data_IF_616708755875
#
_entry.id   IF_616708755875
#
_cell.length_a   1.000
_cell.length_b   1.000
_cell.length_c   1.000
_cell.angle_alpha   90.00
_cell.angle_beta   90.00
_cell.angle_gamma   90.00
#
_symmetry.space_group_name_H-M   'P 1'
#
loop_
_entity.id
_entity.type
_entity.pdbx_description
1 polymer ?
#
# COMPACT_ATOMS: atom_id res chain seq x y z
N UNK A 1 -3.52 31.05 -33.76
CA UNK A 1 -3.45 30.41 -31.95
C UNK A 1 -3.24 31.48 -31.64
N UNK A 2 -3.92 31.85 -30.35
CA UNK A 2 -3.58 33.19 -29.07
C UNK A 2 -2.91 32.11 -28.46
N UNK A 3 -1.41 33.15 -27.65
CA UNK A 3 -0.62 32.79 -26.86
C UNK A 3 -1.35 31.68 -25.24
N UNK A 4 -2.71 32.56 -25.30
CA UNK A 4 -3.70 31.87 -23.69
C UNK A 4 -3.65 30.49 -24.32
N UNK A 5 -4.34 30.13 -25.72
CA UNK A 5 -4.36 29.17 -25.79
C UNK A 5 -3.36 27.43 -26.12
N UNK A 6 -2.65 28.22 -26.16
CA UNK A 6 -1.17 27.13 -25.68
C UNK A 6 -0.64 27.07 -23.99
N UNK A 7 -0.79 28.09 -23.60
CA UNK A 7 -0.66 27.64 -22.06
C UNK A 7 -1.82 26.64 -21.17
N UNK A 8 -3.53 27.33 -22.03
CA UNK A 8 -4.38 26.73 -21.46
C UNK A 8 -4.47 24.91 -21.66
N UNK A 9 -4.17 24.23 -23.07
CA UNK A 9 -3.75 23.11 -23.59
C UNK A 9 -2.87 22.11 -22.80
N UNK A 10 -1.22 23.09 -22.82
CA UNK A 10 -0.57 22.43 -21.82
C UNK A 10 -1.06 22.08 -20.14
N UNK A 11 -1.56 23.30 -19.88
CA UNK A 11 -1.94 23.07 -18.45
C UNK A 11 -3.32 21.71 -18.19
N UNK A 12 -4.26 22.20 -19.30
CA UNK A 12 -5.37 21.27 -19.21
C UNK A 12 -4.41 19.24 -19.50
N UNK A 13 -3.67 19.01 -20.23
CA UNK A 13 -2.97 17.99 -20.57
C UNK A 13 -2.64 17.51 -19.54
N UNK A 14 -1.60 18.12 -18.63
CA UNK A 14 -0.99 18.12 -17.43
C UNK A 14 -1.40 17.55 -16.41
N UNK A 15 -2.45 18.49 -16.16
CA UNK A 15 -4.07 18.22 -15.23
C UNK A 15 -4.58 16.85 -15.63
N UNK A 16 -4.73 16.56 -17.65
CA UNK A 16 -5.50 15.34 -16.83
C UNK A 16 -4.38 14.05 -16.96
N UNK A 17 -3.48 14.13 -17.06
CA UNK A 17 -2.10 13.01 -17.17
C UNK A 17 -1.92 12.95 -15.35
N UNK A 18 -2.00 14.01 -14.28
CA UNK A 18 -2.34 13.70 -13.06
C UNK A 18 -3.28 12.95 -12.18
N UNK A 19 -4.41 13.85 -13.23
CA UNK A 19 -5.45 12.54 -12.58
C UNK A 19 -5.52 11.69 -13.27
N UNK A 20 -4.69 11.16 -13.87
CA UNK A 20 -4.06 9.89 -14.79
C UNK A 20 -5.16 8.76 -15.54
N UNK A 21 -5.97 9.75 -15.87
CA UNK A 21 -6.97 9.71 -17.06
C UNK A 21 -6.41 9.46 -18.70
N UNK A 22 -6.67 8.62 -19.14
CA UNK A 22 -6.57 8.18 -20.15
C UNK A 22 -7.49 9.43 -21.08
N UNK A 23 -6.83 9.62 -22.39
CA UNK A 23 -7.76 10.53 -23.69
C UNK A 23 -8.68 9.79 -23.84
N UNK A 24 -8.55 8.75 -23.46
CA UNK A 24 -10.39 7.78 -24.58
C UNK A 24 -11.07 7.99 -22.86
N UNK A 25 -11.01 7.83 -22.01
CA UNK A 25 -11.78 7.56 -20.62
C UNK A 25 -12.23 9.00 -20.71
N UNK A 26 -11.58 10.32 -21.34
CA UNK A 26 -12.17 11.60 -20.65
C UNK A 26 -12.77 12.05 -22.44
N UNK A 27 -12.53 12.05 -23.21
CA UNK A 27 -13.36 12.22 -24.15
C UNK A 27 -14.18 11.48 -24.35
N UNK A 28 -14.70 9.80 -23.77
CA UNK A 28 -15.84 9.31 -23.96
C UNK A 28 -17.24 10.09 -22.64
N UNK A 29 -16.26 10.46 -21.86
CA UNK A 29 -16.83 10.97 -20.30
C UNK A 29 -17.42 12.60 -21.25
N UNK A 30 -16.30 13.50 -21.47
CA UNK A 30 -16.52 15.13 -22.33
C UNK A 30 -17.57 14.63 -23.81
N UNK A 31 -18.14 13.48 -24.06
CA UNK A 31 -18.90 13.40 -25.22
C UNK A 31 -18.30 13.46 -26.56
N UNK A 32 -17.09 13.50 -26.91
CA UNK A 32 -16.21 13.36 -27.68
C UNK A 32 -15.66 12.64 -28.57
N UNK A 33 -14.71 12.55 -29.41
CA UNK A 33 -14.04 11.50 -29.64
C UNK A 33 -12.79 11.39 -29.55
N UNK A 34 -11.75 10.86 -28.95
CA UNK A 34 -10.55 10.23 -28.60
C UNK A 34 -9.23 11.45 -29.62
N UNK A 35 -9.90 10.89 -31.51
CA UNK A 35 -9.02 11.78 -32.22
C UNK A 35 -9.05 12.93 -31.96
N UNK A 36 -10.39 13.53 -31.74
CA UNK A 36 -10.63 14.84 -31.63
C UNK A 36 -10.05 16.13 -30.73
N UNK A 37 -10.37 14.96 -28.90
CA UNK A 37 -9.32 15.10 -27.78
C UNK A 37 -7.29 15.23 -28.02
N UNK A 38 -7.18 14.16 -28.49
CA UNK A 38 -5.84 14.05 -29.25
C UNK A 38 -5.37 15.58 -29.98
N UNK A 39 -5.98 15.49 -31.01
CA UNK A 39 -5.72 16.87 -31.78
C UNK A 39 -5.96 18.33 -31.01
N UNK A 40 -6.85 18.45 -30.26
CA UNK A 40 -6.80 19.21 -28.87
C UNK A 40 -5.35 19.43 -28.30
N UNK A 41 -5.10 18.80 -27.70
CA UNK A 41 -3.78 18.72 -26.62
C UNK A 41 -2.30 18.65 -27.40
N UNK A 42 -2.58 18.31 -29.02
CA UNK A 42 -1.17 18.54 -29.58
C UNK A 42 -1.35 20.02 -30.38
N UNK A 43 -2.45 20.67 -30.12
CA UNK A 43 -2.68 21.99 -30.60
C UNK A 43 -3.04 22.02 -31.79
N UNK A 44 -3.50 20.58 -32.63
CA UNK A 44 -4.01 20.96 -33.97
C UNK A 44 -5.14 21.52 -34.49
N UNK A 45 -6.05 21.79 -33.13
CA UNK A 45 -7.78 22.22 -33.49
C UNK A 45 -7.68 23.79 -32.42
N UNK A 46 -7.85 24.56 -32.64
CA UNK A 46 -8.59 25.68 -31.86
C UNK A 46 -9.71 25.32 -30.90
N UNK A 47 -9.75 25.48 -29.62
CA UNK A 47 -10.59 25.13 -28.69
C UNK A 47 -11.27 26.27 -27.91
N UNK A 48 -12.48 26.15 -28.68
CA UNK A 48 -13.45 26.93 -28.13
C UNK A 48 -14.03 27.33 -26.62
N UNK A 49 -14.52 28.15 -26.23
CA UNK A 49 -14.22 28.56 -24.68
C UNK A 49 -15.63 27.51 -24.28
N UNK A 50 -16.77 27.29 -24.82
CA UNK A 50 -17.73 26.01 -24.86
C UNK A 50 -16.80 24.70 -24.29
N UNK A 51 -15.69 24.11 -25.81
CA UNK A 51 -15.85 22.72 -25.29
C UNK A 51 -13.92 23.25 -24.31
N UNK A 52 -13.73 24.44 -24.23
CA UNK A 52 -12.85 24.03 -22.53
C UNK A 52 -13.32 24.39 -21.30
N UNK A 53 -14.60 24.45 -21.10
CA UNK A 53 -15.26 24.18 -19.98
C UNK A 53 -16.05 23.21 -20.13
N UNK A 54 -16.84 22.45 -21.10
CA UNK A 54 -17.41 20.51 -21.33
C UNK A 54 -15.79 20.13 -20.60
N UNK A 55 -14.76 20.40 -21.34
CA UNK A 55 -13.55 19.47 -20.85
C UNK A 55 -13.21 19.27 -19.66
N UNK A 56 -13.25 20.35 -19.35
CA UNK A 56 -12.92 21.01 -17.51
C UNK A 56 -13.56 19.74 -16.39
N UNK A 57 -15.09 20.26 -16.92
CA UNK A 57 -16.10 19.63 -16.41
C UNK A 57 -15.77 17.77 -16.18
N UNK A 58 -15.72 17.51 -17.40
CA UNK A 58 -15.16 16.30 -17.30
C UNK A 58 -14.43 15.85 -17.08
N UNK A 59 -13.11 16.50 -16.74
CA UNK A 59 -11.77 16.43 -15.91
C UNK A 59 -12.14 16.20 -14.69
N UNK A 60 -12.55 16.76 -14.17
CA UNK A 60 -12.95 17.28 -12.20
C UNK A 60 -13.45 15.93 -11.93
N UNK A 61 -14.42 15.26 -12.91
CA UNK A 61 -15.28 14.21 -12.08
C UNK A 61 -14.06 13.03 -11.47
N UNK A 62 -13.13 13.56 -12.36
CA UNK A 62 -11.85 12.11 -12.02
C UNK A 62 -10.78 13.12 -11.19
N UNK A 63 -10.80 14.05 -10.56
CA UNK A 63 -10.02 14.71 -9.76
C UNK A 63 -10.27 13.92 -8.59
N UNK A 64 -8.63 13.56 -7.97
CA UNK A 64 -8.59 12.33 -6.73
C UNK A 64 -8.42 13.60 -5.34
N UNK A 65 -9.68 13.40 -5.04
CA UNK A 65 -9.40 14.48 -3.26
C UNK A 65 -7.73 14.18 -2.94
N UNK A 66 -7.32 13.35 -2.79
CA UNK A 66 -5.63 13.30 -2.61
C UNK A 66 -4.88 12.18 -3.85
N UNK A 67 -4.00 12.96 -4.46
CA UNK A 67 -3.73 12.47 -6.08
C UNK A 67 -2.39 11.09 -5.54
N UNK A 68 -1.77 11.35 -4.06
CA UNK A 68 -0.94 11.03 -3.08
C UNK A 68 -1.30 10.50 -2.36
N UNK A 69 -1.40 9.61 -1.82
CA UNK A 69 -1.51 9.12 0.46
C UNK A 69 -0.30 8.24 1.00
N UNK A 70 -0.09 8.65 1.80
CA UNK A 70 1.36 7.89 2.64
C UNK A 70 0.84 7.14 3.50
N UNK A 71 1.54 5.91 4.24
CA UNK A 71 0.69 5.19 5.23
C UNK A 71 2.29 4.15 5.54
N UNK A 72 1.86 4.10 6.86
CA UNK A 72 2.90 2.69 7.57
C UNK A 72 2.31 1.63 6.84
N UNK A 73 3.55 0.64 6.24
CA UNK A 73 3.20 -0.63 5.31
C UNK A 73 4.00 -1.85 6.28
N UNK A 74 4.27 -1.54 7.08
CA UNK A 74 5.58 -2.55 7.98
C UNK A 74 6.18 -1.59 9.25
N UNK A 75 6.15 -2.48 10.13
CA UNK A 75 6.77 -2.03 11.28
C UNK A 75 6.81 -3.23 12.23
N UNK A 76 8.62 -3.42 12.45
CA UNK A 76 8.95 -4.42 13.27
C UNK A 76 10.01 -3.50 14.54
N UNK A 77 9.83 -4.19 15.38
CA UNK A 77 10.40 -3.43 16.56
C UNK A 77 10.64 -4.51 17.69
N UNK A 78 12.34 -4.52 18.23
CA UNK A 78 12.52 -5.41 18.97
C UNK A 78 12.45 -4.92 20.60
N UNK A 79 12.28 -5.51 21.47
CA UNK A 79 11.97 -4.77 22.82
C UNK A 79 13.58 -5.70 23.40
N UNK A 80 14.23 -5.37 24.41
CA UNK A 80 14.87 -6.00 25.33
C UNK A 80 14.34 -6.45 26.35
N UNK A 81 13.44 -7.10 26.39
CA UNK A 81 12.82 -7.62 27.20
C UNK A 81 11.85 -9.06 27.53
N UNK A 82 11.70 -9.98 28.20
CA UNK A 82 11.04 -11.29 28.08
C UNK A 82 9.13 -10.79 27.89
N UNK A 83 9.33 -9.71 28.94
CA UNK A 83 7.78 -9.25 29.82
C UNK A 83 6.76 -9.67 28.10
N UNK A 84 6.44 -10.49 27.49
CA UNK A 84 5.43 -9.65 26.67
C UNK A 84 4.11 -9.24 26.67
N UNK A 85 3.81 -9.46 28.08
CA UNK A 85 2.43 -8.80 28.71
C UNK A 85 2.32 -7.18 28.84
N UNK A 86 3.57 -6.79 29.35
CA UNK A 86 3.96 -5.51 29.41
C UNK A 86 3.98 -4.73 27.59
N UNK A 87 4.53 -6.00 27.02
CA UNK A 87 4.75 -4.74 25.35
C UNK A 87 3.23 -5.26 24.80
N UNK A 88 2.02 -5.77 25.24
CA UNK A 88 0.77 -6.19 24.69
C UNK A 88 0.01 -5.00 25.37
N UNK A 89 0.00 -5.27 26.20
CA UNK A 89 -0.98 -4.43 27.86
C UNK A 89 0.01 -2.67 27.67
N UNK A 90 1.22 -2.66 27.76
CA UNK A 90 1.38 -1.14 27.92
C UNK A 90 1.98 -0.52 26.52
N UNK A 91 2.44 -1.11 25.47
CA UNK A 91 2.50 -0.70 24.58
C UNK A 91 1.85 -0.56 23.44
N UNK A 92 1.08 -1.50 23.20
CA UNK A 92 0.20 -1.74 22.24
C UNK A 92 -1.54 -1.63 23.00
N UNK A 93 -1.43 -1.29 24.10
CA UNK A 93 -2.36 -0.87 24.98
C UNK A 93 -3.46 -1.92 24.41
N UNK A 94 -3.42 -3.44 24.40
CA UNK A 94 -4.56 -4.18 24.26
C UNK A 94 -4.55 -5.40 25.07
N UNK A 95 -5.56 -6.00 24.87
CA UNK A 95 -5.93 -6.90 25.81
C UNK A 95 -5.45 -8.21 25.81
N UNK A 96 -4.35 -8.98 26.05
CA UNK A 96 -4.00 -10.29 25.96
C UNK A 96 -5.27 -11.58 25.76
N UNK A 97 -6.38 -11.07 26.59
CA UNK A 97 -7.28 -12.11 26.79
C UNK A 97 -8.16 -12.31 25.17
N UNK A 98 -8.03 -11.37 24.55
CA UNK A 98 -8.27 -11.56 23.05
C UNK A 98 -7.32 -12.06 21.81
N UNK A 99 -6.14 -12.25 22.36
CA UNK A 99 -4.89 -12.99 21.54
C UNK A 99 -5.02 -14.34 21.93
N UNK A 100 -4.63 -14.95 20.42
CA UNK A 100 -4.20 -16.00 19.96
C UNK A 100 -2.68 -16.37 20.38
N UNK A 101 -2.75 -17.31 21.65
CA UNK A 101 -0.96 -18.26 21.59
C UNK A 101 -0.92 -19.59 20.77
N UNK A 102 0.62 -19.51 20.20
CA UNK A 102 0.77 -20.52 19.59
C UNK A 102 2.08 -20.56 20.31
N UNK A 103 2.34 -22.27 20.44
CA UNK A 103 3.84 -22.50 20.62
C UNK A 103 4.79 -23.09 19.59
N UNK A 104 4.69 -21.74 18.84
CA UNK A 104 5.45 -21.69 17.06
C UNK A 104 5.60 -20.51 16.52
N UNK A 105 6.59 -20.02 16.58
CA UNK A 105 6.95 -18.70 16.15
C UNK A 105 7.91 -18.39 14.19
N UNK A 106 8.17 -17.39 14.49
CA UNK A 106 9.17 -17.21 12.87
C UNK A 106 10.11 -16.66 13.92
N UNK A 107 11.56 -16.24 12.80
CA UNK A 107 13.18 -15.61 12.86
C UNK A 107 13.69 -16.21 14.34
N UNK A 108 13.07 -17.65 14.50
CA UNK A 108 13.72 -18.46 15.88
C UNK A 108 13.25 -17.69 17.02
N UNK A 109 12.20 -17.50 16.83
CA UNK A 109 11.08 -17.20 18.11
C UNK A 109 10.14 -18.29 18.27
N UNK A 110 10.28 -18.84 19.70
CA UNK A 110 9.78 -20.29 20.34
C UNK A 110 8.18 -20.54 20.44
N UNK A 111 7.13 -18.37 19.98
CA UNK A 111 6.04 -18.95 20.91
C UNK A 111 6.12 -17.53 20.03
N UNK A 112 4.62 -17.42 19.78
CA UNK A 112 3.63 -15.77 19.52
C UNK A 112 2.52 -15.77 19.81
N UNK A 113 1.80 -14.39 20.27
CA UNK A 113 0.62 -13.92 20.42
C UNK A 113 0.20 -13.06 19.26
N UNK A 114 -0.95 -13.60 18.95
CA UNK A 114 -1.50 -12.53 17.48
C UNK A 114 -3.37 -12.06 17.81
N UNK A 115 -3.43 -11.52 17.30
CA UNK A 115 -4.80 -10.91 16.82
C UNK A 115 -5.14 -10.42 15.68
N UNK A 116 -5.59 -10.79 14.55
CA UNK A 116 -5.78 -10.77 13.05
C UNK A 116 -4.06 -10.80 12.51
N UNK A 117 -3.64 -9.66 12.14
CA UNK A 117 -2.23 -9.70 11.37
C UNK A 117 -1.84 -8.98 12.33
N UNK A 118 -2.12 -8.84 13.61
CA UNK A 118 -0.85 -8.20 14.45
C UNK A 118 0.06 -9.33 15.61
N UNK A 119 1.37 -9.18 14.87
CA UNK A 119 2.14 -10.35 15.55
C UNK A 119 3.32 -9.99 16.74
N UNK A 120 3.11 -10.66 17.46
CA UNK A 120 4.17 -10.52 19.07
C UNK A 120 4.63 -11.67 19.28
N UNK A 121 6.13 -11.86 18.67
CA UNK A 121 6.88 -13.41 19.04
C UNK A 121 8.03 -13.10 20.22
N UNK A 122 7.55 -13.88 21.03
CA UNK A 122 8.81 -14.44 22.02
C UNK A 122 9.51 -15.49 22.38
N UNK A 123 10.76 -15.76 23.16
CA UNK A 123 11.56 -16.60 23.00
C UNK A 123 11.93 -16.83 24.72
N UNK A 124 12.27 -18.09 25.50
CA UNK A 124 13.28 -17.63 26.58
C UNK A 124 14.51 -17.77 26.37
N UNK A 125 15.03 -16.53 24.99
CA UNK A 125 16.47 -16.36 24.90
C UNK A 125 16.34 -15.05 25.33
N UNK A 126 16.48 -14.36 26.28
CA UNK A 126 16.92 -13.01 26.57
C UNK A 126 17.74 -12.00 25.85
N UNK A 127 18.57 -12.64 24.94
CA UNK A 127 19.65 -11.47 23.48
C UNK A 127 18.16 -11.53 22.60
N UNK A 128 17.09 -12.22 22.77
CA UNK A 128 16.18 -12.25 21.45
C UNK A 128 15.34 -11.00 21.95
N UNK A 129 14.70 -11.10 23.13
CA UNK A 129 13.71 -10.10 24.14
C UNK A 129 12.48 -10.52 23.11
N UNK A 130 11.22 -9.70 23.43
CA UNK A 130 10.50 -9.44 22.32
C UNK A 130 10.13 -9.11 21.49
N UNK A 131 9.49 -9.44 20.40
CA UNK A 131 9.57 -8.79 18.54
C UNK A 131 8.21 -8.75 18.32
N UNK A 132 7.62 -7.33 18.23
CA UNK A 132 6.60 -6.80 17.37
C UNK A 132 6.51 -6.95 15.95
N UNK A 133 5.62 -7.52 15.27
CA UNK A 133 5.46 -7.31 13.78
C UNK A 133 4.21 -7.12 13.33
N UNK A 134 4.23 -5.97 12.62
CA UNK A 134 2.72 -5.39 11.95
C UNK A 134 2.82 -5.04 10.55
N UNK A 135 2.81 -6.00 9.88
CA UNK A 135 2.76 -5.87 8.07
C UNK A 135 0.69 -5.62 7.40
N UNK A 136 1.72 -4.57 6.19
CA UNK A 136 0.30 -4.58 5.54
C UNK A 136 -0.85 -4.21 6.39
N UNK A 137 -1.65 -5.55 6.31
CA UNK A 137 -2.96 -5.45 6.97
C UNK A 137 -2.86 -5.01 8.03
N UNK A 138 -1.62 -5.69 9.52
CA UNK A 138 -1.32 -5.61 10.70
C UNK A 138 -1.20 -4.00 10.64
N UNK A 139 -0.47 -3.55 10.33
CA UNK A 139 -0.46 -1.72 10.24
C UNK A 139 -2.14 -1.24 9.94
N UNK A 140 -3.01 -1.47 9.06
CA UNK A 140 -4.28 -1.23 9.03
C UNK A 140 -4.99 -1.65 9.84
N UNK A 141 -4.74 -2.66 10.69
CA UNK A 141 -5.69 -3.18 11.46
C UNK A 141 -5.41 -2.24 13.00
N UNK A 142 -3.90 -2.19 13.00
CA UNK A 142 -3.61 -1.22 14.51
C UNK A 142 -4.00 0.37 14.21
N UNK A 143 -3.74 0.37 13.31
CA UNK A 143 -4.78 2.09 12.71
C UNK A 143 -5.92 1.81 13.64
N UNK A 144 -6.99 0.90 13.56
CA UNK A 144 -8.04 0.74 13.92
C UNK A 144 -7.91 0.94 15.87
N UNK A 145 -7.13 -0.10 16.09
CA UNK A 145 -7.07 0.42 17.58
C UNK A 145 -6.33 1.95 17.87
N UNK A 146 -5.45 2.27 17.72
CA UNK A 146 -4.99 3.53 17.60
C UNK A 146 -5.96 4.58 17.43
N UNK A 147 -7.08 4.24 16.35
CA UNK A 147 -8.17 5.61 16.51
C UNK A 147 -8.69 5.36 17.70
N UNK A 148 -9.43 4.29 17.90
CA UNK A 148 -9.77 4.04 19.78
C UNK A 148 -9.51 4.19 20.99
N UNK A 149 -8.32 4.32 20.85
CA UNK A 149 -6.90 4.95 21.51
C UNK A 149 -6.68 5.87 21.74
N UNK A 150 -7.28 7.02 20.93
CA UNK A 150 -7.01 8.64 20.81
C UNK A 150 -6.09 8.45 20.47
N UNK A 151 -4.86 7.42 19.80
CA UNK A 151 -3.14 7.65 19.65
C UNK A 151 -3.00 7.88 17.96
N UNK A 152 -1.89 8.76 17.71
CA UNK A 152 -1.66 8.65 16.90
C UNK A 152 -0.20 7.21 16.25
N UNK A 153 0.09 7.18 15.10
CA UNK A 153 1.32 6.57 15.17
C UNK A 153 2.89 7.07 15.55
N UNK A 154 2.75 8.45 15.68
CA UNK A 154 3.91 9.08 16.44
C UNK A 154 4.01 8.82 17.97
N UNK A 155 2.58 8.75 18.36
CA UNK A 155 2.38 8.56 19.76
C UNK A 155 2.81 7.15 20.40
N UNK A 156 2.70 5.91 19.40
CA UNK A 156 2.93 4.92 19.62
C UNK A 156 4.50 4.33 19.40
N UNK A 157 4.83 5.36 18.60
CA UNK A 157 6.82 4.95 17.96
C UNK A 157 7.28 6.08 19.34
N UNK A 158 6.60 6.74 19.74
CA UNK A 158 7.55 7.49 21.01
C UNK A 158 7.45 6.82 22.06
N UNK A 159 6.11 6.17 22.69
CA UNK A 159 6.17 5.46 23.50
C UNK A 159 7.04 3.64 23.56
N UNK A 160 7.20 3.31 22.18
CA UNK A 160 8.20 2.13 22.00
C UNK A 160 9.39 2.44 22.38
N UNK A 161 9.93 3.45 21.40
CA UNK A 161 11.28 4.22 21.73
C UNK A 161 11.75 4.10 23.30
N UNK A 162 10.71 4.73 23.83
CA UNK A 162 11.10 5.20 25.57
C UNK A 162 11.15 3.99 26.08
N UNK A 163 10.51 3.06 26.02
CA UNK A 163 10.38 1.31 26.16
C UNK A 163 11.69 1.27 25.81
N UNK A 164 12.67 1.45 25.51
CA UNK A 164 13.70 0.84 24.65
C UNK A 164 13.79 0.10 23.98
N UNK A 165 12.61 0.29 22.39
CA UNK A 165 12.44 -0.59 21.82
C UNK A 165 13.36 -0.31 20.58
N UNK A 166 13.62 -1.16 19.88
CA UNK A 166 15.11 -1.48 18.91
C UNK A 166 14.25 -1.84 17.66
N UNK A 167 13.85 -0.14 16.57
CA UNK A 167 13.60 -0.37 14.87
C UNK A 167 14.35 -1.39 13.95
N UNK A 168 13.40 -2.48 14.21
CA UNK A 168 14.03 -3.79 12.66
C UNK A 168 13.89 -3.21 11.56
N UNK A 169 12.54 -2.82 11.46
CA UNK A 169 12.40 -2.59 9.95
C UNK A 169 11.04 -1.30 9.98
N UNK A 170 11.61 -0.46 8.81
CA UNK A 170 10.34 0.57 8.75
C UNK A 170 9.83 0.84 7.58
N UNK A 171 8.70 -0.03 6.66
CA UNK A 171 8.57 0.85 5.63
C UNK A 171 7.44 1.26 5.52
N UNK A 172 7.75 2.59 4.80
CA UNK A 172 7.11 3.86 4.49
C UNK A 172 6.02 3.46 3.10
N UNK A 173 5.02 3.67 2.73
CA UNK A 173 4.33 3.48 1.19
C UNK A 173 3.59 5.20 0.60
N UNK A 174 3.75 5.15 -0.04
CA UNK A 174 3.71 6.55 -1.08
C UNK A 174 2.36 5.64 -2.21
N UNK A 175 1.05 5.58 -2.11
CA UNK A 175 0.28 5.61 -2.94
C UNK A 175 -0.19 6.50 -4.09
N UNK A 176 0.34 6.56 -5.33
CA UNK A 176 -0.13 6.80 -6.38
C UNK A 176 -1.36 6.38 -6.94
N UNK A 177 -2.41 7.63 -6.52
CA UNK A 177 -4.04 7.43 -7.64
C UNK A 177 -3.86 7.23 -8.77
N UNK A 178 -3.15 9.14 -9.05
CA UNK A 178 -3.13 8.99 -10.75
C UNK A 178 -2.46 8.43 -11.51
N UNK A 179 -1.29 7.39 -11.60
CA UNK A 179 -0.62 6.45 -12.23
C UNK A 179 1.07 7.42 -12.84
N UNK A 180 0.72 8.59 -12.69
CA UNK A 180 2.06 9.43 -12.48
C UNK A 180 3.16 8.94 -12.42
N UNK A 181 3.03 7.88 -11.55
CA UNK A 181 4.95 6.93 -11.45
C UNK A 181 4.62 5.55 -12.36
N UNK A 182 5.04 6.27 -13.54
CA UNK A 182 4.83 5.01 -14.99
C UNK A 182 6.00 3.84 -14.37
N UNK A 183 6.01 3.05 -14.02
CA UNK A 183 6.98 2.38 -13.53
C UNK A 183 7.43 1.68 -14.53
N UNK A 184 6.73 1.20 -15.85
CA UNK A 184 7.65 0.68 -17.43
C UNK A 184 8.69 2.50 -17.50
N UNK A 185 8.25 3.39 -17.59
CA UNK A 185 9.37 4.42 -18.03
C UNK A 185 10.62 4.62 -16.75
N UNK A 186 9.81 4.50 -15.64
CA UNK A 186 10.94 4.25 -14.75
C UNK A 186 12.21 3.16 -15.07
N UNK A 187 11.40 1.86 -15.19
CA UNK A 187 12.18 0.78 -15.21
C UNK A 187 13.30 1.17 -16.76
N UNK A 188 12.92 1.82 -17.83
CA UNK A 188 13.87 2.31 -18.97
C UNK A 188 14.56 3.44 -18.53
N UNK A 189 14.32 4.82 -17.75
CA UNK A 189 15.27 5.44 -17.63
C UNK A 189 16.49 4.74 -16.30
N UNK A 190 16.33 3.61 -15.50
CA UNK A 190 17.12 3.11 -14.83
C UNK A 190 18.22 2.01 -15.89
N UNK A 191 17.52 1.43 -16.86
CA UNK A 191 18.56 1.12 -18.00
C UNK A 191 19.02 2.12 -18.85
N UNK A 192 18.81 3.45 -19.29
CA UNK A 192 19.48 4.65 -20.11
C UNK A 192 20.30 5.58 -19.57
N UNK A 193 20.85 5.15 -18.10
CA UNK A 193 21.08 5.78 -17.08
C UNK A 193 20.69 7.06 -16.81
N UNK A 194 19.15 7.27 -16.75
CA UNK A 194 18.57 8.47 -16.55
C UNK A 194 18.09 8.24 -14.99
N UNK A 195 18.53 7.51 -14.47
CA UNK A 195 18.33 7.35 -12.73
C UNK A 195 19.81 7.88 -12.30
N UNK A 196 19.61 9.04 -11.76
CA UNK A 196 20.68 9.35 -10.79
C UNK A 196 20.59 8.73 -9.62
N UNK A 197 21.77 7.95 -9.08
CA UNK A 197 21.53 7.13 -7.53
C UNK A 197 23.15 6.87 -6.90
N UNK A 198 22.93 6.84 -5.57
CA UNK A 198 24.34 5.98 -4.70
C UNK A 198 23.76 4.66 -4.74
N UNK A 199 22.21 4.30 -5.18
CA UNK A 199 22.77 2.19 -5.43
C UNK A 199 23.45 2.13 -6.35
N UNK A 200 24.17 1.30 -6.22
CA UNK A 200 24.35 0.42 -7.46
C UNK A 200 24.27 -0.48 -8.70
N UNK A 201 22.42 -1.05 -8.17
CA UNK A 201 22.27 -1.63 -8.92
C UNK A 201 20.26 -1.50 -8.84
N UNK A 202 19.61 -1.71 -9.39
CA UNK A 202 18.31 -2.43 -9.95
C UNK A 202 17.82 -3.23 -9.88
N UNK A 203 16.80 -3.53 -10.07
CA UNK A 203 15.55 -4.80 -10.37
C UNK A 203 14.62 -4.82 -10.64
N UNK A 204 14.06 -5.28 -12.09
CA UNK A 204 12.78 -5.26 -12.77
C UNK A 204 12.41 -6.35 -12.91
N UNK A 205 10.91 -6.80 -12.81
CA UNK A 205 10.15 -7.71 -13.34
C UNK A 205 9.27 -7.39 -13.45
N UNK A 206 8.31 -7.74 -15.08
CA UNK A 206 7.14 -7.77 -15.43
C UNK A 206 6.67 -9.55 -15.63
N UNK A 207 5.83 -9.48 -14.87
CA UNK A 207 5.09 -10.69 -14.79
C UNK A 207 3.69 -10.72 -15.97
N UNK A 208 3.36 -11.77 -16.63
CA UNK A 208 2.52 -12.01 -17.64
C UNK A 208 1.87 -13.53 -17.87
N UNK A 209 0.46 -13.43 -18.06
CA UNK A 209 -0.04 -14.89 -18.04
C UNK A 209 0.51 -15.40 -19.82
N UNK A 210 0.23 -16.57 -19.98
CA UNK A 210 0.75 -17.26 -20.58
C UNK A 210 -0.64 -17.47 -22.17
N UNK A 211 -1.84 -17.52 -20.85
CA UNK A 211 -3.10 -17.80 -21.84
C UNK A 211 -3.81 -16.11 -21.72
N UNK A 212 -4.19 -15.53 -22.78
CA UNK A 212 -5.33 -14.20 -22.87
C UNK A 212 -7.00 -15.05 -22.77
N UNK A 213 -7.15 -13.94 -21.53
CA UNK A 213 -8.82 -14.30 -21.88
C UNK A 213 -9.07 -13.18 -22.67
N UNK A 214 -10.03 -13.75 -23.85
CA UNK A 214 -10.45 -13.06 -25.08
C UNK A 214 -11.31 -11.68 -24.57
N UNK A 215 -11.60 -11.10 -23.52
CA UNK A 215 -11.92 -10.40 -22.85
C UNK A 215 -11.01 -8.67 -22.14
N UNK A 216 -9.78 -9.68 -22.16
CA UNK A 216 -8.82 -8.37 -21.99
C UNK A 216 -7.40 -8.29 -22.74
N UNK A 217 -7.45 -6.99 -23.47
CA UNK A 217 -6.14 -6.82 -24.39
C UNK A 217 -4.74 -6.26 -23.54
N UNK A 218 -4.85 -6.53 -22.07
CA UNK A 218 -3.52 -6.61 -21.57
C UNK A 218 -3.31 -8.01 -20.74
N UNK A 219 -2.81 -9.24 -21.54
CA UNK A 219 -2.28 -10.25 -20.54
C UNK A 219 -0.60 -9.59 -19.26
N UNK A 220 -0.88 -9.12 -18.56
CA UNK A 220 0.14 -8.57 -17.84
C UNK A 220 -0.23 -8.92 -15.96
N UNK A 221 0.50 -9.45 -15.87
CA UNK A 221 0.71 -9.18 -14.67
C UNK A 221 1.34 -8.30 -13.68
N UNK A 222 1.28 -7.24 -13.69
CA UNK A 222 2.30 -5.89 -14.05
C UNK A 222 3.57 -5.81 -13.36
N UNK A 223 3.92 -4.74 -13.38
CA UNK A 223 5.63 -4.34 -13.18
C UNK A 223 5.96 -3.71 -11.45
N UNK A 224 7.52 -4.53 -11.48
CA UNK A 224 8.06 -4.15 -9.90
C UNK A 224 9.54 -3.77 -10.50
N UNK A 225 9.76 -2.67 -10.02
CA UNK A 225 10.85 -2.15 -10.08
C UNK A 225 11.82 -1.69 -8.40
N UNK A 226 12.44 -2.57 -8.13
CA UNK A 226 13.43 -2.46 -6.55
C UNK A 226 14.80 -1.94 -7.61
N UNK A 227 14.98 -0.57 -6.42
CA UNK A 227 16.05 0.42 -6.60
C UNK A 227 17.27 -0.28 -5.33
N UNK A 228 18.31 -0.37 -5.56
CA UNK A 228 19.22 -0.97 -4.36
C UNK A 228 18.68 -2.18 -4.49
N UNK A 229 19.83 -2.77 -3.22
CA UNK A 229 20.35 -4.22 -2.61
C UNK A 229 19.29 -4.51 -1.60
N UNK A 230 18.53 -5.80 -2.23
CA UNK A 230 17.29 -6.53 -0.94
C UNK A 230 18.18 -6.69 0.52
N UNK A 231 19.49 -6.81 0.44
CA UNK A 231 20.38 -7.10 1.40
C UNK A 231 20.46 -5.68 2.16
N UNK A 232 20.56 -4.13 1.60
CA UNK A 232 20.84 -3.69 1.98
C UNK A 232 19.97 -3.10 2.98
N UNK A 233 20.06 -2.05 4.18
CA UNK A 233 19.45 -1.47 5.01
C UNK A 233 17.69 -0.14 4.61
N UNK A 234 18.62 0.03 3.23
CA UNK A 234 17.70 1.13 2.33
C UNK A 234 17.81 0.55 0.87
N UNK A 235 16.32 0.19 1.28
CA UNK A 235 15.85 -0.08 -0.82
C UNK A 235 14.78 0.38 -1.56
N UNK A 236 14.16 0.62 -2.44
CA UNK A 236 13.11 1.02 -2.79
C UNK A 236 12.74 0.24 -3.28
N UNK A 237 11.39 0.17 -3.37
CA UNK A 237 10.12 -0.84 -3.93
C UNK A 237 8.93 -0.30 -4.64
N UNK A 238 8.98 0.17 -6.09
CA UNK A 238 7.85 0.65 -7.05
C UNK A 238 7.18 -0.55 -7.65
N UNK A 239 5.67 -0.29 -7.51
CA UNK A 239 5.43 -1.31 -8.44
C UNK A 239 3.74 -0.90 -8.72
N UNK A 240 3.26 -1.79 -9.51
CA UNK A 240 1.92 -1.30 -10.22
C UNK A 240 0.94 -1.77 -9.21
N UNK A 241 0.23 -1.10 -8.36
CA UNK A 241 -0.44 -1.83 -7.28
C UNK A 241 -2.23 -2.28 -7.38
N UNK A 242 -2.48 -1.25 -9.18
CA UNK A 242 -3.56 -1.98 -9.72
C UNK A 242 -3.60 -3.62 -10.03
N UNK A 243 -2.50 -3.87 -10.48
CA UNK A 243 -2.09 -4.78 -10.75
C UNK A 243 -2.46 -6.35 -9.07
N UNK A 244 -1.80 -5.51 -8.38
CA UNK A 244 -2.40 -6.00 -7.02
C UNK A 244 -3.35 -6.31 -6.48
N UNK A 245 -4.17 -5.46 -6.78
CA UNK A 245 -5.81 -5.34 -6.26
C UNK A 245 -6.59 -6.02 -7.53
N UNK A 246 -6.22 -6.26 -8.84
CA UNK A 246 -7.01 -7.09 -9.29
C UNK A 246 -6.81 -9.25 -8.82
N UNK A 247 -5.78 -9.07 -9.06
CA UNK A 247 -5.26 -10.41 -8.52
C UNK A 247 -5.53 -10.98 -6.97
N UNK A 248 -5.76 -10.34 -6.18
CA UNK A 248 -5.70 -10.35 -4.36
C UNK A 248 -7.36 -9.88 -4.18
N UNK A 249 -8.25 -9.23 -4.94
CA UNK A 249 -9.63 -8.51 -4.99
C UNK A 249 -10.71 -8.55 -5.86
N UNK A 250 -9.94 -8.84 -7.11
CA UNK A 250 -10.70 -8.88 -8.07
C UNK A 250 -11.69 -7.64 -8.59
N UNK A 251 -10.40 -6.62 -8.44
CA UNK A 251 -10.83 -5.31 -8.94
C UNK A 251 -10.61 -5.21 -9.74
N UNK A 252 -11.46 -4.70 -11.56
CA UNK A 252 -10.56 -4.48 -12.65
C UNK A 252 -9.58 -3.10 -12.36
N UNK A 253 -8.68 -3.22 -13.22
CA UNK A 253 -7.61 -2.31 -13.55
C UNK A 253 -7.77 -0.88 -13.15
N UNK A 254 -8.69 -0.75 -14.29
CA UNK A 254 -9.08 0.30 -14.36
C UNK A 254 -9.49 1.52 -13.12
N UNK A 255 -10.50 0.61 -12.65
CA UNK A 255 -11.48 0.71 -11.41
C UNK A 255 -10.68 1.04 -10.34
N UNK A 256 -9.11 0.05 -10.44
CA UNK A 256 -8.48 0.32 -9.10
C UNK A 256 -7.90 1.69 -8.53
N UNK A 257 -8.53 1.63 -7.25
CA UNK A 257 -8.29 3.36 -6.36
C UNK A 257 -7.27 3.62 -6.31
N UNK A 258 -5.70 2.27 -6.31
CA UNK A 258 -4.09 2.70 -6.12
C UNK A 258 -3.56 2.13 -7.22
N UNK A 259 -2.80 3.18 -8.28
CA UNK A 259 -2.65 2.86 -9.56
C UNK A 259 -1.10 1.90 -9.04
N UNK A 260 -0.15 2.80 -8.68
CA UNK A 260 0.99 2.78 -8.67
C UNK A 260 1.32 3.02 -6.95
N UNK A 261 2.27 2.23 -6.36
CA UNK A 261 2.89 2.22 -4.92
C UNK A 261 4.73 2.47 -4.98
N UNK A 262 4.87 3.44 -4.24
CA UNK A 262 6.45 3.61 -3.78
C UNK A 262 6.40 3.21 -2.81
N UNK A 263 7.79 2.16 -2.47
CA UNK A 263 7.99 2.39 -0.93
C UNK A 263 8.97 2.18 -0.56
N UNK A 264 9.48 2.56 0.80
CA UNK A 264 10.60 2.65 1.13
C UNK A 264 10.71 2.35 2.72
N UNK A 265 11.80 1.24 2.05
CA UNK A 265 11.91 0.12 3.17
C UNK A 265 13.49 0.10 3.47
N UNK A 266 13.20 0.16 5.16
CA UNK A 266 13.95 0.60 5.80
C UNK A 266 13.94 -0.54 7.06
N UNK A 267 15.97 -0.90 7.18
CA UNK A 267 16.31 -1.86 8.40
C UNK A 267 17.15 -1.32 9.11
N UNK A 268 17.19 -1.82 10.59
CA UNK A 268 17.72 -1.54 11.83
C UNK A 268 18.29 -0.06 11.76
N UNK A 269 19.72 0.51 11.60
CA UNK A 269 19.85 1.77 12.17
C UNK A 269 18.90 2.92 11.19
N UNK A 270 18.74 2.50 10.43
CA UNK A 270 18.05 3.55 8.88
C UNK A 270 16.42 3.54 9.39
N UNK A 271 15.58 2.59 9.63
CA UNK A 271 14.70 2.62 10.10
C UNK A 271 14.28 3.35 11.41
N UNK A 272 15.45 3.25 12.34
CA UNK A 272 15.63 4.15 13.63
C UNK A 272 15.92 5.43 13.40
N UNK A 273 16.90 5.82 12.32
CA UNK A 273 17.09 7.71 12.10
C UNK A 273 15.43 8.06 11.37
N UNK A 274 14.92 7.02 10.67
CA UNK A 274 13.73 7.65 9.95
C UNK A 274 12.56 8.20 11.31
N UNK A 275 12.50 7.30 12.31
CA UNK A 275 11.25 7.15 12.81
C UNK A 275 12.00 8.30 13.98
N UNK A 276 13.12 8.51 14.43
CA UNK A 276 13.49 10.00 14.84
C UNK A 276 13.87 11.16 14.42
N UNK A 277 13.34 10.91 12.73
CA UNK A 277 12.98 12.23 12.23
C UNK A 277 11.17 12.67 11.99
N UNK A 278 10.88 11.43 12.02
CA UNK A 278 9.60 11.72 12.02
C UNK A 278 8.82 12.48 13.52
N UNK A 279 8.85 11.74 14.64
CA UNK A 279 9.12 12.10 15.73
C UNK A 279 10.05 13.48 15.95
N UNK A 280 10.96 13.90 15.29
CA UNK A 280 11.62 15.72 15.18
C UNK A 280 10.67 16.57 14.98
N UNK A 281 10.07 16.33 13.90
CA UNK A 281 9.35 17.21 12.89
C UNK A 281 8.20 16.86 12.71
N UNK A 282 7.22 15.46 12.81
CA UNK A 282 6.22 15.27 12.16
C UNK A 282 5.69 15.89 11.58
N UNK A 283 6.51 15.65 10.69
CA UNK A 283 6.02 15.60 8.80
C UNK A 283 6.58 14.91 8.28
N UNK A 284 5.63 13.57 7.97
CA UNK A 284 6.55 12.78 7.18
C UNK A 284 6.57 12.84 5.76
N UNK A 285 5.65 13.64 5.13
CA UNK A 285 6.39 14.18 3.40
C UNK A 285 7.69 14.54 3.85
N UNK A 286 8.31 15.25 4.72
CA UNK A 286 9.63 15.69 4.66
C UNK A 286 10.56 14.67 4.88
N UNK A 287 10.24 13.70 5.86
CA UNK A 287 10.85 12.54 6.36
C UNK A 287 11.23 11.63 5.21
N UNK A 288 9.88 11.42 4.14
CA UNK A 288 9.71 10.36 3.15
C UNK A 288 10.55 10.92 1.88
N UNK A 289 10.38 11.80 2.14
CA UNK A 289 11.27 12.83 -0.03
C UNK A 289 12.43 13.17 0.67
N UNK A 290 12.97 13.65 1.47
CA UNK A 290 14.35 13.71 2.39
C UNK A 290 15.07 11.92 1.87
N UNK A 291 14.18 10.95 2.69
CA UNK A 291 14.87 10.04 2.26
C UNK A 291 15.16 9.86 0.49
N UNK A 292 13.91 10.00 -0.41
CA UNK A 292 13.85 9.47 -1.63
C UNK A 292 14.86 10.55 -2.40
N UNK A 293 15.01 11.70 -2.40
CA UNK A 293 16.00 12.60 -2.74
C UNK A 293 17.13 12.56 -2.31
N UNK A 294 17.61 11.76 -1.20
CA UNK A 294 19.27 11.49 -1.23
C UNK A 294 19.21 10.25 -1.80
N UNK A 295 18.54 9.50 -2.02
CA UNK A 295 19.01 8.40 -3.05
C UNK A 295 18.44 7.91 -3.94
N UNK A 296 17.90 8.80 -4.81
CA UNK A 296 17.68 8.37 -6.58
C UNK A 296 16.89 9.81 -6.08
N UNK A 297 17.47 10.00 -8.16
CA UNK A 297 16.84 11.52 -8.80
C UNK A 297 16.14 10.79 -9.95
N UNK A 298 15.21 10.90 -10.76
CA UNK A 298 15.21 10.42 -12.10
C UNK A 298 15.19 11.38 -13.11
N UNK A 299 15.83 11.57 -14.24
CA UNK A 299 16.32 12.71 -15.01
C UNK A 299 15.94 12.80 -16.53
N UNK A 300 15.93 13.61 -17.07
CA UNK A 300 15.95 13.01 -18.61
C UNK A 300 17.52 13.69 -18.99
N UNK A 301 17.98 12.82 -20.23
CA UNK A 301 19.33 12.92 -21.03
C UNK A 301 19.15 13.91 -22.03
N UNK A 302 19.97 14.77 -21.46
CA UNK A 302 20.42 15.92 -21.94
C UNK A 302 21.96 15.72 -22.49
N UNK A 303 22.14 15.70 -24.33
CA UNK A 303 23.40 15.53 -25.06
C UNK A 303 24.50 16.56 -24.70
N UNK A 304 24.43 17.52 -24.43
CA UNK A 304 24.95 18.80 -24.53
C UNK A 304 25.67 18.70 -22.41
N UNK A 305 24.85 18.18 -22.04
CA UNK A 305 24.87 18.25 -20.54
C UNK A 305 25.78 17.61 -19.64
N UNK A 306 26.54 17.36 -18.70
CA UNK A 306 27.23 16.32 -17.71
C UNK A 306 25.45 15.81 -16.76
N UNK A 307 26.06 14.52 -16.39
CA UNK A 307 24.54 13.34 -15.90
C UNK A 307 24.25 14.51 -14.93
N UNK A 308 25.00 14.99 -14.30
CA UNK A 308 24.68 15.92 -12.33
C UNK A 308 23.83 17.10 -13.04
N UNK A 309 23.93 17.57 -14.20
CA UNK A 309 23.11 18.89 -14.44
C UNK A 309 22.17 18.22 -15.43
N UNK A 310 21.32 17.13 -15.92
CA UNK A 310 20.10 16.86 -16.45
C UNK A 310 19.46 16.98 -15.66
N UNK A 311 18.16 17.69 -16.47
CA UNK A 311 16.54 17.80 -15.86
C UNK A 311 16.20 17.11 -15.11
N UNK A 312 15.76 16.98 -14.18
CA UNK A 312 14.67 16.07 -13.50
C UNK A 312 13.09 15.83 -14.04
N UNK A 313 12.55 14.47 -14.48
CA UNK A 313 11.75 14.65 -15.36
C UNK A 313 10.28 14.73 -14.60
N UNK A 314 9.74 15.35 -15.78
CA UNK A 314 8.50 16.39 -15.58
C UNK A 314 7.63 15.06 -14.28
N UNK A 315 7.38 13.85 -14.46
CA UNK A 315 6.71 13.01 -13.98
C UNK A 315 7.19 12.96 -12.49
N UNK A 316 8.61 12.63 -12.24
CA UNK A 316 9.06 12.88 -11.11
C UNK A 316 9.34 13.78 -9.91
N UNK A 317 9.34 15.01 -11.33
CA UNK A 317 9.32 16.48 -10.35
C UNK A 317 8.12 16.74 -9.71
N UNK A 318 7.40 15.83 -10.20
CA UNK A 318 5.66 16.30 -9.44
C UNK A 318 5.46 15.23 -8.36
N UNK A 319 6.01 14.06 -9.07
CA UNK A 319 5.91 12.65 -7.74
C UNK A 319 6.80 13.45 -5.99
N UNK A 320 7.73 14.31 -6.29
CA UNK A 320 8.57 14.39 -5.18
C UNK A 320 8.16 15.89 -4.73
N UNK A 321 7.04 16.70 -4.87
CA UNK A 321 6.29 17.81 -4.57
C UNK A 321 6.25 19.16 -5.34
N UNK A 322 6.92 19.41 -6.47
CA UNK A 322 6.94 20.01 -8.02
C UNK A 322 4.92 19.90 -8.08
N UNK A 323 4.52 20.95 -8.07
CA UNK A 323 3.18 21.22 -8.69
C UNK A 323 2.34 20.94 -8.37
N UNK A 324 2.26 19.74 -7.06
CA UNK A 324 1.59 19.28 -6.00
C UNK A 324 1.02 19.81 -4.83
N UNK A 325 -0.36 19.23 -4.09
CA UNK A 325 -0.59 19.50 -2.56
C UNK A 325 0.42 18.47 -2.09
N UNK A 326 0.49 19.11 -0.47
CA UNK A 326 1.79 18.26 0.36
C UNK A 326 0.88 17.79 0.78
N UNK A 327 1.98 16.06 0.56
CA UNK A 327 1.30 14.75 1.21
C UNK A 327 1.34 14.72 2.28
N UNK A 328 0.28 14.24 3.39
CA UNK A 328 0.19 14.06 4.72
C UNK A 328 -0.21 12.52 4.90
N UNK A 329 0.26 12.18 5.99
CA UNK A 329 0.59 10.54 6.26
C UNK A 329 -1.08 10.59 6.97
N UNK A 330 -1.56 9.61 5.53
CA UNK A 330 -3.03 8.88 5.88
C UNK A 330 -3.21 7.97 7.00
N UNK A 331 -4.03 8.03 8.01
CA UNK A 331 -4.76 6.69 8.51
C UNK A 331 -6.19 6.02 7.55
N UNK A 332 -5.91 4.80 7.46
CA UNK A 332 -6.60 4.17 6.77
C UNK A 332 -7.11 2.98 7.87
N UNK A 333 -7.57 3.33 9.14
CA UNK A 333 -7.88 1.79 9.19
C UNK A 333 -8.71 1.02 9.07
N UNK A 334 -8.58 -0.75 8.82
CA UNK A 334 -8.90 -1.58 8.41
C UNK A 334 -9.28 -2.51 9.44
N UNK A 335 -10.37 -2.78 10.41
CA UNK A 335 -10.58 -4.03 11.48
C UNK A 335 -10.53 -5.19 10.47
N UNK A 336 -10.00 -5.93 11.79
CA UNK A 336 -9.59 -7.58 11.49
C UNK A 336 -10.85 -8.02 11.17
N UNK A 337 -11.12 -8.80 9.68
CA UNK A 337 -12.57 -8.97 9.54
C UNK A 337 -12.23 -10.98 8.57
N UNK A 338 -12.91 -11.77 8.86
CA UNK A 338 -13.21 -12.92 8.11
C UNK A 338 -13.11 -13.03 6.83
N UNK A 339 -12.52 -12.04 5.78
CA UNK A 339 -12.60 -11.71 4.41
C UNK A 339 -11.91 -12.79 3.95
N UNK A 340 -10.68 -12.80 4.42
CA UNK A 340 -9.67 -13.83 4.05
C UNK A 340 -10.43 -15.12 3.87
N UNK A 341 -10.69 -15.78 5.24
CA UNK A 341 -11.36 -17.17 5.45
C UNK A 341 -12.43 -17.14 4.49
N UNK A 342 -13.13 -16.15 4.28
CA UNK A 342 -14.72 -15.95 3.44
C UNK A 342 -14.32 -16.20 1.89
N UNK A 343 -13.64 -15.53 1.56
CA UNK A 343 -12.66 -16.14 0.11
C UNK A 343 -12.19 -17.22 -0.21
N UNK A 344 -11.54 -17.67 0.69
CA UNK A 344 -11.13 -19.05 0.55
C UNK A 344 -12.38 -20.04 0.29
N UNK A 345 -12.96 -19.90 1.47
CA UNK A 345 -14.45 -20.73 1.47
C UNK A 345 -15.01 -20.96 0.09
N UNK A 346 -15.04 -19.75 -0.31
CA UNK A 346 -16.17 -19.24 -1.35
C UNK A 346 -15.46 -20.18 -2.51
N UNK A 347 -14.12 -19.64 -2.80
CA UNK A 347 -13.61 -20.34 -4.23
C UNK A 347 -13.02 -22.05 -3.68
N UNK A 348 -12.71 -22.63 -2.84
CA UNK A 348 -12.17 -23.75 -2.57
C UNK A 348 -13.14 -24.99 -1.67
N UNK A 349 -13.71 -24.20 -0.82
CA UNK A 349 -15.02 -25.28 -0.61
C UNK A 349 -16.21 -24.63 -0.98
N UNK A 350 -16.90 -23.54 -1.03
CA UNK A 350 -18.15 -23.77 -1.93
C UNK A 350 -18.69 -24.36 -2.72
N UNK A 351 -17.53 -24.63 -3.93
CA UNK A 351 -18.02 -25.25 -5.07
C UNK A 351 -18.73 -26.52 -4.52
N UNK A 352 -18.05 -27.40 -3.42
CA UNK A 352 -18.05 -28.81 -2.75
C UNK A 352 -19.27 -28.99 -2.19
N UNK A 353 -19.35 -27.91 -1.35
CA UNK A 353 -20.75 -27.50 -0.64
C UNK A 353 -22.01 -27.57 -1.25
N UNK A 354 -22.17 -26.82 -2.48
CA UNK A 354 -23.10 -26.92 -3.60
C UNK A 354 -23.26 -28.07 -4.13
N UNK A 355 -21.98 -28.84 -4.56
CA UNK A 355 -22.28 -30.33 -4.86
C UNK A 355 -22.93 -30.84 -4.21
N UNK A 356 -22.64 -31.13 -2.90
CA UNK A 356 -23.27 -31.99 -1.50
C UNK A 356 -24.73 -31.46 -1.61
N UNK A 357 -24.99 -30.22 -1.51
CA UNK A 357 -26.58 -29.78 -1.83
C UNK A 357 -27.69 -30.52 -2.78
N UNK A 358 -27.21 -30.09 -3.82
CA UNK A 358 -26.96 -30.63 -5.21
C UNK A 358 -27.59 -32.46 -5.00
N UNK A 359 -26.81 -33.08 -4.03
CA UNK A 359 -27.15 -34.30 -4.43
C UNK A 359 -27.90 -34.61 -3.50
N UNK A 360 -28.10 -33.71 -1.77
CA UNK A 360 -29.00 -33.96 -1.20
C UNK A 360 -30.34 -33.76 -1.43
N UNK A 361 -30.50 -32.79 -2.72
CA UNK A 361 -31.90 -32.32 -3.23
C UNK A 361 -32.20 -33.53 -4.00
N UNK A 362 -31.42 -34.47 -4.60
CA UNK A 362 -31.61 -35.23 -5.79
C UNK A 362 -32.23 -36.93 -4.84
N UNK A 363 -31.31 -37.24 -3.80
CA UNK A 363 -31.18 -38.04 -2.86
C UNK A 363 -32.09 -38.35 -1.83
N UNK A 364 -32.34 -36.93 -0.70
CA UNK A 364 -32.69 -36.84 0.28
C UNK A 364 -31.75 -36.98 1.56
N UNK A 365 -30.64 -37.44 1.22
CA UNK A 365 -29.73 -37.60 1.96
C UNK A 365 -28.89 -36.09 2.37
N UNK A 366 -29.00 -35.77 3.55
CA UNK A 366 -28.21 -34.86 4.21
C UNK A 366 -27.02 -34.75 4.34
N UNK A 367 -25.96 -35.17 3.39
CA UNK A 367 -24.51 -35.13 3.90
C UNK A 367 -23.83 -34.20 4.75
N UNK A 368 -23.70 -32.94 4.42
CA UNK A 368 -23.71 -31.74 5.25
C UNK A 368 -24.04 -31.72 6.34
N UNK A 369 -25.36 -32.11 6.77
CA UNK A 369 -25.78 -32.07 8.36
C UNK A 369 -24.70 -33.37 9.13
N UNK A 370 -24.60 -34.56 8.57
CA UNK A 370 -23.70 -35.52 8.79
C UNK A 370 -22.14 -35.45 8.97
N UNK A 371 -21.56 -34.31 8.20
CA UNK A 371 -20.22 -34.13 8.43
C UNK A 371 -20.60 -33.08 9.39
N UNK A 372 -21.49 -32.31 9.85
CA UNK A 372 -21.55 -30.92 10.99
C UNK A 372 -21.36 -31.86 12.16
N UNK A 373 -22.84 -32.97 12.31
CA UNK A 373 -22.50 -33.40 13.54
C UNK A 373 -21.00 -34.40 14.16
N UNK A 374 -20.07 -34.30 13.48
CA UNK A 374 -18.76 -34.56 13.43
C UNK A 374 -18.00 -34.08 14.25
N UNK A 375 -18.06 -32.52 13.51
CA UNK A 375 -17.21 -31.24 13.53
C UNK A 375 -17.33 -30.81 14.66
N UNK A 376 -16.03 -30.59 15.33
CA UNK A 376 -15.62 -30.23 17.13
C UNK A 376 -14.51 -28.91 16.36
N UNK A 377 -15.19 -27.94 17.48
CA UNK A 377 -14.60 -26.89 17.10
C UNK A 377 -13.42 -26.49 18.08
N UNK A 378 -12.04 -25.89 18.08
CA UNK A 378 -10.78 -25.91 18.80
C UNK A 378 -11.12 -24.89 19.48
N UNK A 379 -10.09 -24.87 20.71
CA UNK A 379 -9.72 -23.69 21.42
C UNK A 379 -9.81 -22.08 20.80
N UNK A 380 -9.03 -22.44 19.41
CA UNK A 380 -8.71 -21.63 18.39
C UNK A 380 -9.62 -21.14 17.55
N UNK A 381 -10.20 -22.05 17.23
CA UNK A 381 -12.05 -21.34 17.02
C UNK A 381 -12.76 -20.68 17.49
N UNK A 382 -12.87 -20.97 18.87
CA UNK A 382 -13.67 -19.83 19.85
C UNK A 382 -12.88 -18.31 20.02
N UNK A 383 -11.65 -18.32 19.86
CA UNK A 383 -10.94 -17.01 20.08
C UNK A 383 -11.16 -16.12 18.95
N UNK A 384 -11.23 -16.78 17.37
CA UNK A 384 -11.71 -16.55 16.47
C UNK A 384 -13.19 -15.93 16.57
N UNK A 385 -13.65 -16.47 17.43
CA UNK A 385 -14.83 -16.41 17.08
C UNK A 385 -15.35 -15.19 18.10
N UNK A 386 -14.41 -14.94 19.28
CA UNK A 386 -14.74 -13.65 20.31
C UNK A 386 -14.52 -12.53 19.63
N UNK A 387 -13.22 -12.92 18.92
CA UNK A 387 -12.66 -11.42 17.91
C UNK A 387 -13.27 -11.12 17.54
N UNK A 388 -14.36 -11.61 16.97
CA UNK A 388 -15.55 -11.00 15.60
C UNK A 388 -16.83 -10.84 16.04
N UNK A 389 -16.59 -10.94 17.40
CA UNK A 389 -18.13 -10.29 18.17
C UNK A 389 -17.79 -9.79 18.82
N UNK A 390 -16.76 -9.64 19.38
CA UNK A 390 -16.64 -8.28 20.46
C UNK A 390 -15.80 -6.85 18.82
N UNK A 391 -16.26 -5.70 19.70
CA UNK A 391 -16.15 -4.39 19.78
C UNK A 391 -14.46 -3.92 19.62
N UNK A 392 -14.68 -3.10 18.82
CA UNK A 392 -13.08 -2.69 18.55
C UNK A 392 -12.28 -2.10 20.19
N UNK A 393 -13.45 -1.33 20.70
CA UNK A 393 -13.81 -0.69 21.77
C UNK A 393 -12.70 -1.88 23.46
N UNK A 394 -13.83 -2.62 23.27
CA UNK A 394 -13.71 -4.09 23.97
C UNK A 394 -12.20 -4.57 24.05
N UNK A 395 -11.33 -4.73 22.92
CA UNK A 395 -10.17 -5.54 22.88
C UNK A 395 -9.28 -4.34 23.14
N UNK A 396 -9.22 -2.90 23.23
CA UNK A 396 -8.30 -1.88 24.13
C UNK A 396 -8.30 -2.62 25.31
N UNK A 397 -7.57 -1.26 26.15
CA UNK A 397 -7.67 -1.39 27.40
C UNK A 397 -7.97 -0.17 27.54
N UNK A 398 -9.14 -0.13 28.79
CA UNK A 398 -9.57 1.35 28.98
C UNK A 398 -8.54 2.42 29.64
N UNK A 399 -8.51 3.35 29.59
CA UNK A 399 -7.78 4.98 30.42
C UNK A 399 -8.52 4.40 31.49
N UNK A 400 -7.34 3.66 32.59
CA UNK A 400 -7.28 4.60 33.79
C UNK A 400 -7.33 5.75 34.24
N UNK A 401 -8.35 6.13 34.47
CA UNK A 401 -8.91 7.62 35.07
C UNK A 401 -8.12 7.95 36.06
#
# INVERSE_FOLDING_TARGET
>A
MALNDTEWIQDFADRRLQYGVSQTKLAVMAGISREHLSRIESGKVAVTEEMKVKLLEALEKFNPEAPLTMLFDYVRIRFPTLDIGHIIKDILQLNIQYMIHEDFGHYSYTEHYYIGDIFVFTSPDEEKGVLLELKGKGCRQFESYLLAQERSWYDFLMDALVDGGVMKRLDLAINDHTGMLDIPELTEKCRNEECVSVFRSFKSYASGELVKHEEQDKAGMGYTLYIGSLKSEVYFCVYEKSYEQYIKLGIPIEEAPIKNRFEIRLKNERAYYAVRDLLTYYDAERTAFSIINRYVRFVDKEADKKRSDWKLSVRWAWFIGENREPLKLTTKPEPYTLDRTLRWIQRQVDPTLKMLETITAKTGIDYLKEIRKSTKLTEKHYKIIEQQTTSTEDVILEKEN
#
